data_IF_540557498410
#
_entry.id   IF_540557498410
#
_cell.length_a   1.000
_cell.length_b   1.000
_cell.length_c   1.000
_cell.angle_alpha   90.00
_cell.angle_beta   90.00
_cell.angle_gamma   90.00
#
_symmetry.space_group_name_H-M   'P 1'
#
loop_
_entity.id
_entity.type
_entity.pdbx_description
1 polymer ?
#
# COMPACT_ATOMS: atom_id res chain seq x y z
N UNK A 1 -1.64 -67.11 -29.59
CA UNK A 1 -2.37 -65.53 -30.25
C UNK A 1 -2.90 -64.98 -29.50
N UNK A 2 -1.85 -63.69 -29.07
CA UNK A 2 -2.51 -62.43 -28.93
C UNK A 2 -2.72 -61.41 -29.43
N UNK A 3 -4.06 -61.20 -28.52
CA UNK A 3 -4.63 -59.90 -29.43
C UNK A 3 -4.61 -59.02 -28.60
N UNK A 4 -3.89 -57.63 -28.43
CA UNK A 4 -3.76 -56.78 -27.60
C UNK A 4 -5.20 -56.14 -27.31
N UNK A 5 -5.87 -55.55 -26.29
CA UNK A 5 -6.97 -54.75 -25.97
C UNK A 5 -6.70 -53.56 -24.97
N UNK A 6 -5.25 -53.72 -25.66
CA UNK A 6 -4.64 -51.39 -25.02
C UNK A 6 -5.17 -50.50 -25.32
N UNK A 7 -6.33 -50.37 -26.72
CA UNK A 7 -6.69 -49.59 -27.08
C UNK A 7 -7.61 -48.27 -26.51
N UNK A 8 -8.58 -49.33 -25.05
CA UNK A 8 -9.52 -48.68 -24.67
C UNK A 8 -9.38 -47.34 -24.05
N UNK A 9 -8.03 -46.82 -23.86
CA UNK A 9 -7.40 -46.00 -22.95
C UNK A 9 -6.97 -44.96 -23.51
N UNK A 10 -7.36 -44.12 -24.72
CA UNK A 10 -7.17 -43.22 -25.56
C UNK A 10 -8.61 -42.07 -26.33
N UNK A 11 -9.66 -42.78 -25.27
CA UNK A 11 -10.83 -41.06 -25.34
C UNK A 11 -10.43 -39.89 -24.47
N UNK A 12 -9.45 -39.96 -25.06
CA UNK A 12 -8.56 -38.53 -24.02
C UNK A 12 -9.85 -36.85 -25.03
N UNK A 13 -10.58 -37.08 -24.26
CA UNK A 13 -11.40 -36.27 -24.54
C UNK A 13 -10.69 -34.27 -24.63
N UNK A 14 -10.15 -34.06 -25.87
CA UNK A 14 -9.69 -32.59 -25.76
C UNK A 14 -10.85 -31.91 -25.96
N UNK A 15 -11.19 -31.00 -24.80
CA UNK A 15 -12.05 -29.73 -24.34
C UNK A 15 -11.25 -28.85 -25.27
N UNK A 16 -11.90 -28.81 -26.67
CA UNK A 16 -10.82 -26.98 -27.41
C UNK A 16 -11.55 -25.84 -26.69
N UNK A 17 -11.00 -25.69 -25.92
CA UNK A 17 -11.26 -24.40 -25.03
C UNK A 17 -11.46 -23.44 -26.62
N UNK A 18 -12.98 -22.63 -26.44
CA UNK A 18 -13.51 -21.90 -27.53
C UNK A 18 -12.63 -20.81 -27.59
N UNK A 19 -12.30 -20.18 -28.98
CA UNK A 19 -11.06 -18.86 -28.91
C UNK A 19 -11.58 -18.00 -27.88
N UNK A 20 -13.28 -17.50 -27.65
CA UNK A 20 -13.45 -16.63 -26.62
C UNK A 20 -12.97 -17.27 -25.35
N UNK A 21 -12.87 -18.16 -24.70
CA UNK A 21 -12.37 -18.40 -23.54
C UNK A 21 -10.74 -18.02 -23.10
N UNK A 22 -10.22 -18.23 -24.31
CA UNK A 22 -8.39 -18.18 -24.90
C UNK A 22 -7.92 -16.27 -24.63
N UNK A 23 -9.05 -15.79 -25.48
CA UNK A 23 -8.92 -14.15 -25.54
C UNK A 23 -9.13 -13.76 -24.29
N UNK A 24 -10.40 -14.35 -23.57
CA UNK A 24 -10.90 -13.40 -21.96
C UNK A 24 -9.95 -14.08 -21.13
N UNK A 25 -9.13 -15.26 -21.22
CA UNK A 25 -7.87 -15.58 -20.18
C UNK A 25 -6.45 -14.46 -20.93
N UNK A 26 -6.24 -14.33 -21.80
CA UNK A 26 -5.50 -13.40 -21.68
C UNK A 26 -5.24 -12.51 -21.46
N UNK A 27 -6.82 -11.70 -21.43
CA UNK A 27 -7.47 -10.20 -21.35
C UNK A 27 -7.58 -10.36 -19.76
N UNK A 28 -7.62 -11.19 -18.90
CA UNK A 28 -7.47 -11.34 -17.16
C UNK A 28 -6.35 -11.65 -17.30
N UNK A 29 -5.02 -12.28 -17.81
CA UNK A 29 -3.68 -11.95 -17.13
C UNK A 29 -3.04 -10.52 -17.24
N UNK A 30 -3.65 -9.85 -18.61
CA UNK A 30 -3.56 -8.47 -18.92
C UNK A 30 -3.46 -7.58 -17.98
N UNK A 31 -4.97 -7.58 -17.56
CA UNK A 31 -5.73 -6.67 -16.61
C UNK A 31 -5.11 -7.29 -15.25
N UNK A 32 -4.33 -8.43 -14.97
CA UNK A 32 -4.03 -8.48 -14.01
C UNK A 32 -2.59 -7.98 -13.80
N UNK A 33 -1.66 -8.37 -14.96
CA UNK A 33 -0.34 -7.61 -14.80
C UNK A 33 -0.33 -6.10 -14.28
N UNK A 34 -1.61 -5.33 -15.07
CA UNK A 34 -1.69 -4.02 -14.89
C UNK A 34 -2.07 -3.41 -13.26
N UNK A 35 -2.42 -4.40 -12.81
CA UNK A 35 -3.77 -4.59 -11.18
C UNK A 35 -1.70 -4.69 -10.25
N UNK A 36 -0.86 -5.57 -10.85
CA UNK A 36 0.28 -5.55 -10.14
C UNK A 36 1.07 -4.10 -10.84
N UNK A 37 1.10 -3.75 -11.53
CA UNK A 37 1.58 -2.60 -12.00
C UNK A 37 1.32 -1.35 -11.10
N UNK A 38 0.46 -1.20 -11.62
CA UNK A 38 -0.44 0.08 -10.71
C UNK A 38 -0.03 0.18 -9.01
N UNK A 39 -0.25 -0.97 -8.02
CA UNK A 39 -0.23 -1.40 -6.99
C UNK A 39 1.78 -1.13 -6.57
N UNK A 40 2.38 -1.66 -7.35
CA UNK A 40 3.63 -1.19 -7.18
C UNK A 40 4.24 0.23 -7.75
N UNK A 41 3.46 0.93 -8.50
CA UNK A 41 3.69 2.28 -8.69
C UNK A 41 3.11 3.39 -7.43
N UNK A 42 2.20 2.94 -7.09
CA UNK A 42 1.09 3.36 -5.83
C UNK A 42 2.11 3.40 -4.64
N UNK A 43 2.49 2.30 -4.02
CA UNK A 43 3.63 2.00 -3.10
C UNK A 43 4.79 2.54 -3.26
N UNK A 44 5.55 2.30 -4.68
CA UNK A 44 6.52 3.22 -4.57
C UNK A 44 6.24 4.64 -4.50
N UNK A 45 5.54 4.93 -5.33
CA UNK A 45 5.01 6.74 -4.89
C UNK A 45 4.60 7.66 -3.33
N UNK A 46 4.58 6.24 -2.81
CA UNK A 46 3.79 6.89 -1.41
C UNK A 46 5.18 6.95 -0.63
N UNK A 47 6.25 5.45 -0.88
CA UNK A 47 7.33 5.45 0.07
C UNK A 47 8.31 6.65 -0.77
N UNK A 48 8.31 6.90 -1.27
CA UNK A 48 8.85 8.06 -1.95
C UNK A 48 8.76 9.64 -1.75
N UNK A 49 7.20 9.59 -1.17
CA UNK A 49 6.30 11.11 -0.43
C UNK A 49 6.72 11.09 0.94
N UNK A 50 6.78 9.76 1.61
CA UNK A 50 6.73 8.98 2.81
C UNK A 50 8.02 9.70 3.64
N UNK A 51 9.28 8.96 3.02
CA UNK A 51 10.91 10.03 3.00
C UNK A 51 10.94 11.40 2.99
N UNK A 52 10.35 11.57 1.69
CA UNK A 52 10.95 13.04 1.26
C UNK A 52 10.37 14.08 2.45
N UNK A 53 8.65 13.53 2.79
CA UNK A 53 8.34 14.15 4.69
C UNK A 53 8.97 13.80 5.76
N UNK A 54 9.60 12.90 5.95
CA UNK A 54 10.43 12.00 6.74
C UNK A 54 12.10 13.27 7.04
N UNK A 55 12.32 13.28 5.88
CA UNK A 55 13.54 13.84 5.84
C UNK A 55 13.11 15.77 6.28
N UNK A 56 12.19 15.99 5.75
CA UNK A 56 12.10 17.31 5.83
C UNK A 56 11.70 17.68 7.24
N UNK A 57 10.95 17.16 8.08
CA UNK A 57 10.40 16.94 9.56
C UNK A 57 11.41 16.59 10.25
N UNK A 58 12.42 15.44 10.32
CA UNK A 58 14.28 15.45 10.79
C UNK A 58 14.67 16.85 10.74
N UNK A 59 14.78 17.35 9.31
CA UNK A 59 16.04 18.46 8.96
C UNK A 59 15.27 19.76 9.56
N UNK A 60 13.64 19.79 9.57
CA UNK A 60 13.53 21.58 10.41
C UNK A 60 12.92 21.42 11.58
N UNK A 61 13.23 19.64 12.44
CA UNK A 61 12.31 19.28 13.72
C UNK A 61 13.35 20.41 14.64
N UNK A 62 12.01 21.58 15.09
CA UNK A 62 12.38 22.51 16.34
C UNK A 62 12.28 21.40 17.32
N UNK A 63 13.17 22.46 18.66
CA UNK A 63 13.36 21.98 19.93
C UNK A 63 12.23 21.49 20.56
N UNK A 64 11.59 20.28 21.14
CA UNK A 64 10.08 19.85 21.01
C UNK A 64 9.55 18.79 20.50
N UNK A 65 10.15 18.25 19.60
CA UNK A 65 9.86 17.30 18.53
C UNK A 65 11.20 16.35 18.42
N UNK A 66 10.49 14.82 19.13
CA UNK A 66 11.17 14.38 18.55
C UNK A 66 11.83 13.12 17.21
N UNK A 67 13.25 13.23 16.85
CA UNK A 67 13.20 12.34 15.57
C UNK A 67 12.99 11.19 15.87
N UNK A 68 13.02 10.87 16.88
CA UNK A 68 12.64 9.21 17.31
C UNK A 68 11.02 8.85 17.01
N UNK A 69 10.30 9.55 17.63
CA UNK A 69 8.79 9.41 17.39
C UNK A 69 8.84 10.14 15.58
N UNK A 70 8.91 10.91 14.89
CA UNK A 70 9.10 11.07 13.52
C UNK A 70 9.15 9.88 12.75
N UNK A 71 10.50 8.99 12.94
CA UNK A 71 11.21 7.96 12.17
C UNK A 71 10.29 6.66 12.62
N UNK A 72 9.32 6.96 13.75
CA UNK A 72 8.72 5.11 14.52
C UNK A 72 7.30 5.73 13.70
N UNK A 73 6.72 6.66 13.37
CA UNK A 73 5.30 6.51 12.86
C UNK A 73 5.76 6.72 11.44
N UNK A 74 6.68 6.86 10.79
CA UNK A 74 6.66 6.83 9.15
C UNK A 74 6.73 5.52 8.95
N UNK A 75 7.94 4.71 9.68
CA UNK A 75 7.93 3.41 9.78
C UNK A 75 6.75 2.17 10.10
N UNK A 76 5.98 2.70 10.81
CA UNK A 76 4.54 2.35 11.16
C UNK A 76 3.82 2.44 9.96
N UNK A 77 3.77 3.70 9.09
CA UNK A 77 3.21 4.10 7.77
C UNK A 77 3.48 3.08 6.61
N UNK A 78 4.88 2.99 6.29
CA UNK A 78 5.58 1.93 5.49
C UNK A 78 5.01 0.34 5.64
N UNK A 79 4.92 0.26 7.35
CA UNK A 79 4.74 -1.09 7.24
C UNK A 79 2.99 -1.56 7.08
N UNK A 80 2.27 -0.91 6.98
CA UNK A 80 1.10 -0.58 7.01
C UNK A 80 0.52 -0.42 5.63
N UNK A 81 1.33 0.45 4.97
CA UNK A 81 1.36 0.01 3.05
C UNK A 81 1.49 -1.26 2.51
N UNK A 82 2.86 -1.50 3.02
CA UNK A 82 3.28 -2.66 2.88
C UNK A 82 2.42 -4.02 2.93
N UNK A 83 1.39 -3.99 4.16
CA UNK A 83 0.72 -4.71 4.44
C UNK A 83 -0.94 -4.57 3.91
N UNK A 84 -0.85 -3.60 2.58
CA UNK A 84 -2.29 -3.15 2.08
C UNK A 84 -2.28 -4.54 0.72
N UNK A 85 -3.04 -4.70 0.34
CA UNK A 85 -4.53 -4.18 0.66
C UNK A 85 -5.14 -5.05 1.62
N UNK A 86 -4.59 -6.06 2.51
CA UNK A 86 -5.14 -6.50 3.41
C UNK A 86 -5.56 -6.10 4.72
N UNK A 87 -5.17 -5.05 5.22
CA UNK A 87 -4.85 -4.43 6.33
C UNK A 87 -6.03 -2.88 6.17
N UNK A 88 -6.28 -2.47 4.53
CA UNK A 88 -7.26 -1.72 4.63
C UNK A 88 -9.17 -2.93 4.37
N UNK A 89 -8.46 -3.87 4.35
CA UNK A 89 -9.63 -4.82 4.63
C UNK A 89 -10.29 -5.11 5.94
N UNK A 90 -9.15 -5.39 6.62
CA UNK A 90 -9.13 -5.39 8.14
C UNK A 90 -9.76 -4.16 9.05
N UNK A 91 -9.47 -2.89 8.54
CA UNK A 91 -9.89 -1.61 8.53
C UNK A 91 -8.45 -1.21 9.57
N UNK A 92 -7.48 -2.02 9.23
CA UNK A 92 -6.30 -0.62 9.89
C UNK A 92 -5.50 0.10 9.72
N UNK A 93 -6.36 0.27 8.07
CA UNK A 93 -6.04 1.34 7.47
C UNK A 93 -7.17 2.24 7.22
N UNK A 94 -7.08 3.37 7.60
CA UNK A 94 -8.42 4.35 6.95
C UNK A 94 -7.91 5.62 6.35
N UNK A 95 -8.06 5.05 5.13
CA UNK A 95 -8.01 5.97 4.21
C UNK A 95 -8.50 7.09 4.26
N UNK A 96 -9.83 7.58 4.54
CA UNK A 96 -10.39 8.94 4.80
C UNK A 96 -9.35 9.43 6.08
N UNK A 97 -8.42 9.00 7.37
CA UNK A 97 -7.69 9.55 8.04
C UNK A 97 -6.62 10.14 7.23
N UNK A 98 -6.30 8.98 6.60
CA UNK A 98 -4.72 9.42 5.29
C UNK A 98 -4.72 10.52 4.35
N UNK A 99 -6.46 10.63 3.90
CA UNK A 99 -6.21 12.04 3.28
C UNK A 99 -6.67 13.51 4.20
N UNK A 100 -6.81 13.51 5.47
CA UNK A 100 -7.26 14.37 6.35
C UNK A 100 -5.64 14.79 6.66
N UNK A 101 -4.53 13.45 7.36
CA UNK A 101 -3.45 13.79 7.05
C UNK A 101 -2.57 14.77 6.52
N UNK A 102 -3.08 14.78 4.90
CA UNK A 102 -2.20 14.84 4.27
C UNK A 102 -2.82 15.93 3.98
N UNK A 103 -4.05 16.43 3.84
CA UNK A 103 -4.41 17.76 3.61
C UNK A 103 -3.86 18.55 4.27
N UNK A 104 -3.96 17.97 6.22
CA UNK A 104 -3.37 18.77 7.10
C UNK A 104 -1.69 19.33 6.91
N UNK A 105 -1.06 18.16 6.12
CA UNK A 105 0.13 18.62 6.18
C UNK A 105 0.66 19.75 4.63
N UNK A 106 -0.10 19.43 3.86
CA UNK A 106 -0.29 20.42 2.75
C UNK A 106 -0.53 21.84 3.09
N UNK A 107 -1.51 22.06 3.67
CA UNK A 107 -1.78 23.36 4.77
C UNK A 107 -0.97 24.00 5.89
N UNK A 108 -0.64 23.06 6.82
CA UNK A 108 0.46 23.61 7.62
C UNK A 108 1.88 23.94 7.23
N UNK A 109 2.36 23.67 5.98
CA UNK A 109 3.53 23.32 5.07
C UNK A 109 3.03 24.75 3.95
N UNK A 110 2.33 25.41 4.13
CA UNK A 110 1.75 26.42 3.14
C UNK A 110 3.26 27.77 2.96
N UNK A 111 3.35 27.63 4.41
CA UNK A 111 4.71 28.85 4.78
C UNK A 111 6.12 27.93 4.64
N UNK A 112 6.11 27.14 4.15
CA UNK A 112 7.50 26.18 4.20
C UNK A 112 8.11 25.96 5.40
N UNK A 113 7.56 26.31 6.30
CA UNK A 113 7.88 26.02 7.77
C UNK A 113 7.03 25.38 8.35
N UNK A 114 7.60 24.46 9.12
CA UNK A 114 7.10 23.53 10.50
C UNK A 114 7.08 23.54 11.89
N UNK A 115 6.52 24.56 12.61
CA UNK A 115 5.70 24.55 13.90
C UNK A 115 6.24 22.76 14.95
N UNK A 116 6.69 22.83 16.03
CA UNK A 116 6.83 21.61 17.15
C UNK A 116 4.98 21.13 17.01
N UNK A 117 4.50 22.22 16.89
CA UNK A 117 2.63 21.54 17.45
C UNK A 117 2.27 21.12 15.84
N UNK A 118 2.64 21.59 14.98
CA UNK A 118 2.25 20.91 13.78
C UNK A 118 2.97 19.18 13.74
N UNK A 119 4.03 19.27 13.87
CA UNK A 119 4.70 17.88 13.32
C UNK A 119 3.86 16.99 14.50
N UNK A 120 3.99 17.71 15.77
CA UNK A 120 2.88 16.62 16.91
C UNK A 120 2.04 16.18 16.22
N UNK A 121 0.88 17.53 16.03
CA UNK A 121 -0.26 17.40 15.46
C UNK A 121 -0.23 16.14 14.20
N UNK A 122 1.11 16.49 13.01
CA UNK A 122 0.60 15.52 11.75
C UNK A 122 1.18 14.18 12.32
N UNK A 123 1.92 13.55 13.43
CA UNK A 123 2.47 12.50 13.87
C UNK A 123 1.10 11.72 14.40
N UNK A 124 0.44 12.71 14.95
CA UNK A 124 -0.82 12.22 15.59
C UNK A 124 -1.86 11.28 15.09
N UNK A 125 -2.38 12.57 13.73
CA UNK A 125 -2.94 12.37 12.80
C UNK A 125 -2.76 11.32 12.15
N UNK A 126 -1.38 11.02 11.81
CA UNK A 126 -1.12 10.05 10.94
C UNK A 126 -1.07 8.96 11.49
N UNK A 127 -0.21 8.27 13.10
CA UNK A 127 -0.52 6.98 13.91
C UNK A 127 -2.04 6.62 13.85
N UNK A 128 -3.02 7.96 13.75
CA UNK A 128 -4.28 7.52 13.88
C UNK A 128 -5.15 6.63 12.49
N UNK A 129 -4.12 7.10 11.61
CA UNK A 129 -4.84 6.80 10.19
C UNK A 129 -4.20 5.17 10.22
N UNK A 130 -3.06 4.87 10.41
CA UNK A 130 -2.64 3.20 10.76
C UNK A 130 -3.35 2.49 11.40
N UNK A 131 -4.35 3.12 12.03
CA UNK A 131 -4.92 2.42 13.47
C UNK A 131 -4.30 1.77 14.80
N UNK A 132 -2.82 3.17 14.95
CA UNK A 132 -1.73 3.06 16.17
C UNK A 132 -2.64 3.89 17.03
N UNK A 133 -2.77 3.52 18.00
CA UNK A 133 -3.18 4.25 19.08
C UNK A 133 -2.03 4.48 19.67
N UNK A 134 -1.10 5.16 19.92
CA UNK A 134 -0.18 5.88 20.52
C UNK A 134 -0.82 5.80 21.97
N UNK A 135 -0.19 5.14 22.89
CA UNK A 135 0.44 5.41 24.33
C UNK A 135 0.38 7.40 24.46
N UNK A 136 -0.35 7.73 25.16
CA UNK A 136 -0.27 9.04 25.19
C UNK A 136 0.79 9.49 26.34
N UNK A 137 2.07 10.03 26.16
CA UNK A 137 2.66 10.81 26.88
C UNK A 137 2.48 11.87 27.29
#
# INVERSE_FOLDING_TARGET
MATNSTDLLQGKSRKRIPLMTKVLTVLLIVLLIFFFLQWYLITELFSFAADLMKSQLIQQAPDGVDAEAIKATFDRVEQAMQAMPLSYLRGQVRLTKIRIAIGYASKANEDGLWSAEEINTLLKMTDAAVGYKGKEQ
#
